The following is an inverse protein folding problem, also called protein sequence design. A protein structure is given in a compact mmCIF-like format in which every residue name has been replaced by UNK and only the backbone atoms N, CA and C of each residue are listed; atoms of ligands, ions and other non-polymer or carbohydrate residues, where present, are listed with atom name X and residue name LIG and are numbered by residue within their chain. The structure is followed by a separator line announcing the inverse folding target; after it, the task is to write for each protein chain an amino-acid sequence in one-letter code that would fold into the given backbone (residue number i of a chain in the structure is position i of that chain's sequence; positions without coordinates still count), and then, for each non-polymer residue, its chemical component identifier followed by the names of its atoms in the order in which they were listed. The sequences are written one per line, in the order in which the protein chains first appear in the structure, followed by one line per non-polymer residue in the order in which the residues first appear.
data_IF_419342689325
#
_entry.id   IF_419342689325
#
_cell.length_a   1.000
_cell.length_b   1.000
_cell.length_c   1.000
_cell.angle_alpha   90.00
_cell.angle_beta   90.00
_cell.angle_gamma   90.00
#
_symmetry.space_group_name_H-M   'P 1'
#
loop_
_entity.id
_entity.type
_entity.pdbx_description
1 polymer ?
#
# COMPACT_ATOMS: atom_id res chain seq x y z
N UNK A 1 -3.54 2.32 -17.25
CA UNK A 1 -2.51 1.73 -16.04
C UNK A 1 -3.99 1.42 -15.16
N UNK A 2 -3.55 1.22 -13.66
CA UNK A 2 -3.88 0.73 -12.55
C UNK A 2 -3.42 0.34 -11.83
N UNK A 3 -3.83 1.25 -10.50
CA UNK A 3 -4.01 1.56 -8.77
C UNK A 3 -4.81 1.20 -8.26
N UNK A 4 -3.82 0.69 -6.94
CA UNK A 4 -3.94 0.26 -5.49
C UNK A 4 -3.71 1.27 -4.41
N UNK A 5 -4.64 1.72 -3.54
CA UNK A 5 -4.50 2.23 -2.44
C UNK A 5 -4.67 1.69 -1.24
N UNK A 6 -3.87 1.78 -0.90
CA UNK A 6 -3.82 0.84 0.91
C UNK A 6 -3.86 2.03 1.98
N UNK A 7 -4.99 2.08 2.71
CA UNK A 7 -4.76 3.11 4.11
C UNK A 7 -4.63 2.00 5.20
N UNK A 8 -3.89 3.01 6.06
CA UNK A 8 -3.99 2.25 7.28
C UNK A 8 -4.02 3.08 8.17
N UNK A 9 -4.47 2.78 9.45
CA UNK A 9 -4.23 3.26 10.89
C UNK A 9 -3.50 2.50 11.88
N UNK A 10 -2.65 2.76 12.49
CA UNK A 10 -1.30 2.22 12.95
C UNK A 10 -2.25 1.99 14.69
N UNK A 11 -2.03 1.34 15.72
CA UNK A 11 -2.35 1.04 16.65
C UNK A 11 -1.25 1.89 17.73
N UNK A 12 -0.15 1.69 16.92
CA UNK A 12 0.80 2.19 18.12
C UNK A 12 1.87 3.36 16.90
N UNK A 13 3.04 4.16 16.76
CA UNK A 13 3.62 4.87 15.93
C UNK A 13 4.68 4.09 15.75
N UNK A 14 5.31 2.87 16.74
CA UNK A 14 6.34 1.72 16.69
C UNK A 14 6.37 1.16 15.69
N UNK A 15 4.97 0.72 14.78
CA UNK A 15 4.53 -0.42 13.72
C UNK A 15 4.97 0.93 12.53
N UNK A 16 5.39 1.63 12.77
CA UNK A 16 5.74 2.90 11.54
C UNK A 16 7.34 1.51 10.52
N UNK A 17 8.11 1.31 11.95
CA UNK A 17 9.33 0.22 10.86
C UNK A 17 8.94 -0.84 10.75
N UNK A 18 7.32 -1.34 10.28
CA UNK A 18 6.88 -2.66 9.63
C UNK A 18 6.49 -1.99 8.78
N UNK A 19 5.55 -0.79 8.87
CA UNK A 19 4.83 -0.27 7.88
C UNK A 19 6.36 0.05 6.70
N UNK A 20 7.01 0.43 6.95
CA UNK A 20 8.42 1.28 6.08
C UNK A 20 9.01 0.12 5.30
N UNK A 21 9.09 -1.37 6.56
CA UNK A 21 9.79 -2.73 5.61
C UNK A 21 8.37 -2.92 4.63
N UNK A 22 7.72 -2.97 4.61
CA UNK A 22 6.49 -3.42 3.55
C UNK A 22 6.42 -2.78 2.80
N UNK A 23 6.09 -1.27 2.80
CA UNK A 23 6.09 -0.52 1.51
C UNK A 23 6.93 0.85 1.30
N UNK A 24 7.95 0.61 1.06
CA UNK A 24 9.42 1.42 0.94
C UNK A 24 9.14 2.02 -0.70
N UNK A 25 9.47 3.11 -1.27
CA UNK A 25 9.26 3.30 -2.18
C UNK A 25 9.74 2.96 -3.34
N UNK A 26 9.54 2.61 -4.42
CA UNK A 26 9.92 1.41 -5.34
C UNK A 26 9.11 2.20 -6.72
N UNK A 27 10.43 2.20 -7.48
CA UNK A 27 10.25 2.63 -8.96
C UNK A 27 10.90 1.91 -10.14
N UNK A 28 9.81 1.01 -10.88
CA UNK A 28 10.08 0.09 -11.54
C UNK A 28 9.62 0.33 -13.19
N UNK A 29 9.98 -0.14 -14.32
CA UNK A 29 8.94 0.38 -15.38
C UNK A 29 7.91 0.42 -15.34
N UNK A 30 7.35 -1.20 -14.83
CA UNK A 30 6.16 -1.31 -15.10
C UNK A 30 5.22 -1.24 -13.34
N UNK A 31 6.33 -0.78 -12.38
CA UNK A 31 5.55 -0.97 -10.81
C UNK A 31 5.91 0.45 -10.13
N UNK A 32 5.09 1.65 -9.70
CA UNK A 32 5.47 1.91 -8.83
C UNK A 32 5.10 2.05 -7.59
N UNK A 33 5.20 1.86 -6.73
CA UNK A 33 4.85 2.02 -4.55
C UNK A 33 5.54 3.47 -3.88
N UNK A 34 4.77 3.44 -3.54
CA UNK A 34 4.97 5.13 -2.81
C UNK A 34 4.44 4.93 -1.10
N UNK A 35 4.94 5.52 -0.22
CA UNK A 35 4.65 5.30 0.71
C UNK A 35 4.24 6.71 1.50
N UNK A 36 3.28 7.10 1.84
CA UNK A 36 2.76 8.30 2.79
C UNK A 36 2.14 8.35 4.02
N UNK A 37 2.96 9.25 5.22
CA UNK A 37 2.69 9.75 6.43
C UNK A 37 1.41 10.75 6.63
N UNK A 38 0.35 10.81 6.73
CA UNK A 38 -0.47 11.92 7.15
C UNK A 38 -0.91 12.15 8.67
N UNK A 39 0.13 11.12 9.27
CA UNK A 39 -0.76 11.56 10.95
C UNK A 39 0.32 10.74 11.38
N UNK A 40 0.86 10.95 13.19
CA UNK A 40 1.61 9.69 13.86
C UNK A 40 0.78 8.47 13.38
N UNK A 41 -0.31 8.12 13.46
CA UNK A 41 -0.64 6.67 13.65
C UNK A 41 -1.44 6.52 12.11
N UNK A 42 -1.17 7.21 11.05
CA UNK A 42 -1.79 7.33 9.81
C UNK A 42 -1.14 7.60 8.56
N UNK A 43 -1.68 6.57 7.76
CA UNK A 43 -0.87 6.87 6.36
C UNK A 43 -1.65 5.82 4.92
N UNK A 44 -0.81 5.87 3.68
CA UNK A 44 -1.38 5.39 2.80
C UNK A 44 -0.15 5.22 2.06
N UNK A 45 -0.71 4.07 1.21
CA UNK A 45 0.50 3.24 0.42
C UNK A 45 -0.38 3.08 -1.21
N UNK A 46 0.50 3.89 -2.22
CA UNK A 46 -0.22 3.67 -3.38
C UNK A 46 0.53 3.05 -4.33
N UNK A 47 0.02 2.47 -5.40
CA UNK A 47 0.87 1.43 -5.53
C UNK A 47 0.09 1.49 -7.58
N UNK A 48 1.08 1.62 -8.55
CA UNK A 48 0.32 2.11 -9.80
C UNK A 48 1.29 1.05 -10.61
N UNK A 49 0.55 0.42 -11.58
CA UNK A 49 0.68 -0.77 -12.21
C UNK A 49 0.31 -0.43 -13.79
N UNK A 50 0.91 -0.95 -14.43
CA UNK A 50 1.02 -0.85 -16.18
C UNK A 50 -0.24 -1.39 -16.35
N UNK A 51 -0.56 -2.54 -15.78
CA UNK A 51 -2.62 -3.02 -15.89
C UNK A 51 -3.05 -3.73 -14.91
N UNK A 52 -3.74 -4.30 -15.21
CA UNK A 52 -5.05 -4.64 -13.76
C UNK A 52 -4.11 -6.59 -14.03
N UNK A 53 -3.28 -7.11 -15.22
CA UNK A 53 -2.86 -8.63 -14.65
C UNK A 53 -1.55 -8.51 -13.58
N UNK A 54 -1.18 -6.95 -14.13
CA UNK A 54 0.76 -6.74 -13.20
C UNK A 54 0.07 -6.62 -12.01
N UNK A 55 -0.99 -6.07 -11.36
CA UNK A 55 -1.69 -5.81 -10.11
C UNK A 55 -2.23 -7.04 -9.38
N UNK A 56 -2.44 -7.73 -9.94
CA UNK A 56 -3.04 -9.63 -10.05
C UNK A 56 -1.74 -9.99 -9.50
N UNK A 57 -0.94 -9.80 -9.97
CA UNK A 57 0.32 -10.63 -9.53
C UNK A 57 1.46 -9.47 -8.65
N UNK A 58 1.35 -8.59 -8.68
CA UNK A 58 2.06 -8.01 -7.28
C UNK A 58 1.35 -7.52 -6.56
N UNK A 59 1.31 -8.77 -5.26
CA UNK A 59 0.21 -8.87 -4.19
C UNK A 59 0.44 -8.82 -2.82
N UNK A 60 2.26 -8.90 -2.88
CA UNK A 60 3.04 -8.79 -1.50
C UNK A 60 2.86 -7.79 -0.50
N UNK A 61 2.68 -6.74 -0.78
CA UNK A 61 2.53 -5.34 -0.15
C UNK A 61 0.87 -5.69 0.04
N UNK A 62 -0.15 -5.84 -0.43
CA UNK A 62 -1.41 -5.65 -0.17
C UNK A 62 -1.86 -6.53 1.34
N UNK A 63 -1.31 -7.98 0.89
CA UNK A 63 -1.23 -9.17 1.75
C UNK A 63 -0.63 -8.77 2.95
N UNK A 64 0.99 -8.42 2.94
CA UNK A 64 1.43 -8.12 4.29
C UNK A 64 0.97 -6.81 4.89
N UNK A 65 -0.25 -6.03 4.19
CA UNK A 65 -0.74 -4.98 5.06
C UNK A 65 -1.60 -5.59 5.73
N UNK A 66 -2.33 -6.39 5.30
CA UNK A 66 -3.77 -7.38 5.46
C UNK A 66 -3.25 -8.45 6.88
N UNK A 67 -2.20 -8.66 6.50
CA UNK A 67 -1.11 -9.39 7.76
C UNK A 67 -1.00 -8.90 9.32
N UNK A 68 -0.48 -7.34 8.73
CA UNK A 68 -0.42 -6.16 9.77
C UNK A 68 -1.76 -6.23 10.57
N UNK A 69 -2.84 -5.74 9.99
CA UNK A 69 -4.53 -5.85 10.31
C UNK A 69 -4.71 -6.65 11.29
N UNK A 70 -4.02 -8.07 11.09
CA UNK A 70 -4.61 -9.39 11.76
C UNK A 70 -3.74 -9.50 13.10
N UNK A 71 -2.27 -9.13 12.91
CA UNK A 71 -1.37 -9.22 13.94
C UNK A 71 -1.34 -8.48 14.72
N UNK A 72 -1.34 -7.30 14.61
CA UNK A 72 -1.12 -5.91 15.09
C UNK A 72 -2.35 -5.15 15.08
N UNK A 73 -3.04 -5.59 15.04
CA UNK A 73 -4.21 -4.66 14.96
C UNK A 73 -4.59 -3.67 14.38
N UNK A 74 -4.17 -3.06 13.25
CA UNK A 74 -4.18 -2.00 12.18
C UNK A 74 -5.59 -2.12 11.67
N UNK A 75 -5.87 -0.90 11.51
CA UNK A 75 -7.21 -0.90 10.76
C UNK A 75 -6.34 -0.37 8.82
N UNK A 76 -6.88 -1.74 8.04
CA UNK A 76 -6.36 -1.72 6.51
C UNK A 76 -7.36 -1.08 5.58
N UNK A 77 -7.41 -0.06 4.70
CA UNK A 77 -8.35 -0.26 3.67
C UNK A 77 -8.19 -0.22 2.78
N UNK A 78 -8.35 -0.65 1.32
CA UNK A 78 -7.79 -1.33 0.07
C UNK A 78 -8.83 -0.86 -1.00
N UNK A 79 -8.65 -0.02 -2.59
CA UNK A 79 -9.54 0.40 -3.00
C UNK A 79 -8.66 0.29 -4.72
N UNK A 80 -9.22 -0.28 -5.15
CA UNK A 80 -8.31 -0.81 -6.09
C UNK A 80 -9.40 0.35 -8.04
N UNK A 81 -8.43 0.69 -8.80
CA UNK A 81 -9.19 1.09 -10.04
C UNK A 81 -8.47 1.45 -11.13
N UNK A 82 -8.59 1.22 -12.47
CA UNK A 82 -8.24 2.22 -13.33
C UNK A 82 -7.65 3.83 -13.34
N UNK A 83 -6.41 4.07 -13.89
CA UNK A 83 -6.18 5.45 -14.20
C UNK A 83 -7.00 5.81 -14.76
N UNK A 84 -7.58 7.13 -14.58
CA UNK A 84 -8.46 7.72 -16.13
C UNK A 84 -7.71 8.41 -16.65
N UNK A 85 -7.20 8.29 -17.87
CA UNK A 85 -7.21 9.36 -19.24
C UNK A 85 -7.60 10.08 -19.70
N UNK A 86 -6.95 11.30 -19.67
CA UNK A 86 -7.55 12.84 -20.22
C UNK A 86 -7.18 13.44 -21.36
#
# INVERSE_FOLDING_TARGET
MYGRNINFTLLAPSLWAVVKAIGSNVEEDKYKRMLFKTGDNNGFIIEVFENINVAGKKIETMKAMQGLSEQAMAKVSIQEGSVIKN
#
